data_IF_322586641448
#
_entry.id   IF_322586641448
#
_cell.length_a   1.000
_cell.length_b   1.000
_cell.length_c   1.000
_cell.angle_alpha   90.00
_cell.angle_beta   90.00
_cell.angle_gamma   90.00
#
_symmetry.space_group_name_H-M   'P 1'
#
loop_
_entity.id
_entity.type
_entity.pdbx_description
1 polymer ?
#
# COMPACT_ATOMS: atom_id res chain seq x y z
N UNK A 1 5.75 3.09 43.62
CA UNK A 1 6.78 2.56 44.56
C UNK A 1 8.37 2.64 44.10
N UNK A 2 9.22 3.62 44.70
CA UNK A 2 10.27 3.81 44.72
C UNK A 2 10.94 4.56 43.46
N UNK A 3 12.00 5.76 43.92
CA UNK A 3 12.76 6.22 44.66
C UNK A 3 13.08 7.84 44.33
N UNK A 4 12.60 8.68 44.82
CA UNK A 4 13.49 9.77 44.44
C UNK A 4 14.50 9.99 45.56
N UNK A 5 16.18 9.79 44.92
CA UNK A 5 16.68 10.29 46.09
C UNK A 5 17.38 12.03 45.47
N UNK A 6 17.33 12.41 47.32
CA UNK A 6 18.07 13.39 47.12
C UNK A 6 19.38 13.43 47.54
N UNK A 7 19.76 14.48 47.07
CA UNK A 7 21.58 15.30 47.08
C UNK A 7 21.52 17.02 47.39
N UNK A 8 22.35 16.76 49.03
CA UNK A 8 21.88 17.76 49.96
C UNK A 8 23.45 18.49 49.89
N UNK A 9 23.90 19.47 49.88
CA UNK A 9 24.62 20.38 50.93
C UNK A 9 26.39 20.66 50.11
N UNK A 10 26.77 21.25 49.88
CA UNK A 10 27.82 22.00 51.20
C UNK A 10 27.78 23.43 50.72
N UNK A 11 27.66 24.27 51.94
CA UNK A 11 28.15 25.50 52.20
C UNK A 11 29.84 25.74 52.61
N UNK A 12 30.17 26.76 52.51
CA UNK A 12 31.43 27.10 53.01
C UNK A 12 32.04 28.75 52.37
N UNK A 13 32.27 29.18 53.14
CA UNK A 13 32.53 29.81 54.59
C UNK A 13 32.86 31.14 55.21
N UNK A 14 32.21 31.59 56.18
CA UNK A 14 32.18 33.37 56.65
C UNK A 14 33.21 32.87 58.17
N UNK A 15 34.31 33.66 57.96
CA UNK A 15 35.21 34.37 59.11
C UNK A 15 36.37 34.49 58.50
N UNK A 16 37.15 36.42 58.60
CA UNK A 16 36.36 37.00 59.42
C UNK A 16 37.51 38.12 59.15
N UNK A 17 37.53 39.43 60.40
CA UNK A 17 38.27 39.98 61.09
C UNK A 17 38.87 41.55 59.91
N UNK A 18 38.55 42.21 60.09
CA UNK A 18 39.20 43.76 60.62
C UNK A 18 40.95 44.02 60.34
N UNK A 19 40.39 45.29 59.57
CA UNK A 19 41.68 46.41 59.11
C UNK A 19 41.18 47.05 58.63
N UNK A 20 41.14 48.26 59.63
CA UNK A 20 41.36 49.80 59.42
C UNK A 20 42.98 50.07 58.40
N UNK A 21 42.63 51.38 58.37
CA UNK A 21 43.62 52.62 57.64
C UNK A 21 44.67 51.90 56.74
N UNK A 22 45.10 53.59 55.55
CA UNK A 22 45.03 54.40 55.01
C UNK A 22 44.38 54.27 53.52
N UNK A 23 44.45 55.81 53.32
CA UNK A 23 44.23 55.78 51.93
C UNK A 23 45.36 56.11 51.46
N UNK A 24 45.99 55.18 50.25
CA UNK A 24 47.22 55.45 49.70
C UNK A 24 47.08 55.85 48.11
N UNK A 25 47.85 56.56 47.92
CA UNK A 25 47.59 57.54 46.55
C UNK A 25 47.44 57.31 45.13
N UNK A 26 46.37 57.29 44.12
CA UNK A 26 46.16 56.54 43.19
C UNK A 26 47.06 56.89 41.90
N UNK A 27 48.00 55.75 41.72
CA UNK A 27 48.71 55.97 40.65
C UNK A 27 47.86 55.75 39.18
N UNK A 28 47.41 56.45 38.49
CA UNK A 28 46.76 56.36 37.32
C UNK A 28 47.17 55.41 36.12
N UNK A 29 48.17 54.48 36.61
CA UNK A 29 49.20 54.00 35.50
C UNK A 29 49.14 52.10 35.57
N UNK A 30 47.80 51.92 36.32
CA UNK A 30 47.18 50.39 36.38
C UNK A 30 46.13 49.61 35.76
N UNK A 31 45.19 51.21 35.31
CA UNK A 31 43.89 50.89 34.96
C UNK A 31 43.88 50.46 33.83
N UNK A 32 44.82 50.89 32.71
CA UNK A 32 44.50 50.48 31.55
C UNK A 32 45.14 49.13 31.10
N UNK A 33 45.91 48.58 31.46
CA UNK A 33 46.12 47.32 31.50
C UNK A 33 45.14 46.08 32.06
N UNK A 34 44.26 46.74 33.31
CA UNK A 34 42.74 45.61 33.23
C UNK A 34 41.63 45.89 32.43
N UNK A 35 41.32 46.80 31.93
CA UNK A 35 39.88 46.90 31.14
C UNK A 35 40.21 46.73 29.12
N UNK A 36 41.87 46.51 28.83
CA UNK A 36 42.78 45.78 28.09
C UNK A 36 42.42 44.57 27.90
N UNK A 37 42.85 43.54 29.06
CA UNK A 37 42.22 42.19 29.27
C UNK A 37 40.70 41.77 29.29
N UNK A 38 40.23 42.42 30.05
CA UNK A 38 38.71 42.07 29.92
C UNK A 38 37.95 42.29 28.15
N UNK A 39 38.40 43.36 27.78
CA UNK A 39 37.77 43.55 26.42
C UNK A 39 38.51 42.15 25.88
N UNK A 40 39.92 42.01 25.58
CA UNK A 40 40.19 40.71 25.13
C UNK A 40 39.45 39.27 25.58
N UNK A 41 39.10 39.43 26.50
CA UNK A 41 38.58 37.97 27.14
C UNK A 41 36.99 38.00 26.92
N UNK A 42 36.50 39.17 26.43
CA UNK A 42 34.90 39.40 25.59
C UNK A 42 34.83 39.06 24.43
N UNK A 43 36.16 39.46 23.42
CA UNK A 43 35.85 39.61 22.21
C UNK A 43 36.97 38.02 22.20
N UNK A 44 37.37 37.22 22.88
CA UNK A 44 37.60 36.12 22.58
C UNK A 44 36.03 35.29 23.05
N UNK A 45 35.56 34.71 24.01
CA UNK A 45 34.00 34.45 24.25
C UNK A 45 33.22 34.62 22.95
N UNK A 46 32.71 36.36 22.54
CA UNK A 46 32.42 36.55 21.46
C UNK A 46 32.79 35.20 20.09
N UNK A 47 34.00 35.15 19.80
CA UNK A 47 34.38 34.27 18.71
C UNK A 47 33.83 33.28 19.14
N UNK A 48 34.37 32.30 20.12
CA UNK A 48 34.15 30.74 20.57
C UNK A 48 32.76 30.75 20.42
N UNK A 49 31.58 31.55 20.89
CA UNK A 49 29.66 31.13 20.70
C UNK A 49 29.55 31.65 18.89
N UNK A 50 30.18 32.59 18.50
CA UNK A 50 30.37 32.69 16.92
C UNK A 50 30.69 31.02 16.22
N UNK A 51 31.67 30.34 16.62
CA UNK A 51 32.30 28.88 16.23
C UNK A 51 31.17 27.84 16.69
N UNK A 52 30.72 27.97 17.81
CA UNK A 52 29.80 27.04 18.66
C UNK A 52 28.62 27.44 17.37
N UNK A 53 28.04 28.44 17.61
CA UNK A 53 26.65 28.35 16.19
C UNK A 53 26.95 27.58 14.95
N UNK A 54 27.93 28.31 14.62
CA UNK A 54 28.50 27.44 13.06
C UNK A 54 28.43 26.21 13.10
N UNK A 55 28.91 25.44 14.04
CA UNK A 55 28.66 24.38 14.33
C UNK A 55 27.49 23.57 14.37
N UNK A 56 26.70 23.81 15.26
CA UNK A 56 25.26 24.10 15.52
C UNK A 56 24.98 24.11 14.02
N UNK A 57 25.01 25.41 13.47
CA UNK A 57 24.00 25.16 12.15
C UNK A 57 24.22 24.09 11.00
N UNK A 58 25.99 24.02 10.95
CA UNK A 58 25.89 22.73 9.91
C UNK A 58 25.87 21.38 10.29
N UNK A 59 25.70 20.99 11.60
CA UNK A 59 24.89 19.56 12.33
C UNK A 59 23.70 19.81 11.80
N UNK A 60 22.53 21.02 12.36
CA UNK A 60 21.37 20.93 11.92
C UNK A 60 21.39 20.42 10.11
N UNK A 61 22.12 21.50 9.60
CA UNK A 61 21.97 20.58 7.84
C UNK A 61 22.63 19.64 7.66
N UNK A 62 23.42 18.80 7.98
CA UNK A 62 23.82 17.52 8.00
C UNK A 62 22.71 16.43 8.31
N UNK A 63 22.06 16.87 9.75
CA UNK A 63 20.98 16.02 10.16
C UNK A 63 19.70 16.39 9.02
N UNK A 64 19.04 17.88 8.45
CA UNK A 64 18.06 17.75 7.69
C UNK A 64 18.50 16.58 6.24
N UNK A 65 19.80 17.42 5.91
CA UNK A 65 20.16 16.16 4.42
C UNK A 65 20.11 14.82 4.53
N UNK A 66 20.54 14.34 5.79
CA UNK A 66 20.30 13.10 6.00
C UNK A 66 18.98 12.46 6.01
N UNK A 67 18.08 13.44 6.54
CA UNK A 67 16.73 13.01 6.49
C UNK A 67 16.01 12.74 5.15
N UNK A 68 16.73 13.82 4.11
CA UNK A 68 16.20 13.72 2.52
C UNK A 68 16.69 12.42 2.01
N UNK A 69 17.79 12.04 2.10
CA UNK A 69 18.56 11.19 2.00
C UNK A 69 17.51 10.22 2.58
N UNK A 70 17.54 9.45 3.75
CA UNK A 70 16.51 8.79 3.68
C UNK A 70 14.61 8.58 3.38
N UNK A 71 14.49 9.46 2.93
CA UNK A 71 12.91 9.56 2.79
C UNK A 71 12.73 9.63 1.01
N UNK A 72 14.35 9.89 0.90
CA UNK A 72 14.58 9.28 -1.10
C UNK A 72 14.43 8.01 -1.05
N UNK A 73 15.66 7.40 -0.49
CA UNK A 73 15.52 5.90 -0.59
C UNK A 73 14.37 5.25 -0.40
N UNK A 74 13.40 5.75 0.87
CA UNK A 74 11.88 5.05 0.69
C UNK A 74 11.14 5.04 -0.46
N UNK A 75 10.90 6.47 -0.71
CA UNK A 75 10.21 6.81 -2.20
C UNK A 75 11.18 6.12 -3.78
N UNK A 76 12.10 5.83 -3.61
CA UNK A 76 12.83 4.76 -4.33
C UNK A 76 12.31 3.40 -4.07
N UNK A 77 12.07 2.79 -2.88
CA UNK A 77 11.81 1.88 -3.10
C UNK A 77 10.28 1.00 -2.95
N UNK A 78 10.05 2.15 -2.68
CA UNK A 78 7.94 2.86 -3.31
C UNK A 78 8.12 2.34 -4.30
N UNK A 79 8.70 3.20 -5.26
CA UNK A 79 8.29 3.16 -7.09
C UNK A 79 8.79 1.83 -7.28
N UNK A 80 10.01 0.87 -6.95
CA UNK A 80 9.98 -0.27 -7.14
C UNK A 80 8.98 -1.30 -6.98
N UNK A 81 8.05 -0.67 -6.13
CA UNK A 81 7.25 -1.60 -5.74
C UNK A 81 6.08 -1.67 -6.58
N UNK A 82 5.81 -0.43 -6.64
CA UNK A 82 4.33 0.43 -7.89
C UNK A 82 4.83 -0.19 -9.38
N UNK A 83 5.79 -0.12 -9.30
CA UNK A 83 6.44 -1.40 -10.77
C UNK A 83 5.65 -2.74 -10.87
N UNK A 84 6.22 -3.11 -9.96
CA UNK A 84 6.07 -4.59 -9.76
C UNK A 84 4.30 -4.92 -9.57
N UNK A 85 4.09 -4.35 -9.25
CA UNK A 85 2.78 -3.81 -8.67
C UNK A 85 1.53 -3.86 -10.22
N UNK A 86 2.25 -2.56 -10.80
CA UNK A 86 1.74 -2.92 -11.97
C UNK A 86 1.77 -3.75 -13.39
N UNK A 87 3.15 -4.44 -12.96
CA UNK A 87 3.02 -5.59 -13.95
C UNK A 87 2.18 -6.68 -13.43
N UNK A 88 1.92 -7.08 -11.96
CA UNK A 88 1.17 -7.83 -11.65
C UNK A 88 -0.51 -7.61 -11.86
N UNK A 89 -0.87 -6.22 -11.93
CA UNK A 89 -2.01 -5.89 -12.51
C UNK A 89 -2.38 -6.35 -14.14
N UNK A 90 -0.50 -5.58 -15.21
CA UNK A 90 -1.23 -6.51 -16.55
C UNK A 90 -1.64 -7.84 -16.78
N UNK A 91 -0.98 -8.66 -15.76
CA UNK A 91 -0.93 -10.27 -15.82
C UNK A 91 -1.97 -10.53 -15.73
N UNK A 92 -2.64 -10.00 -14.52
CA UNK A 92 -4.28 -10.22 -14.12
C UNK A 92 -4.87 -10.35 -15.11
N UNK A 93 -4.89 -9.10 -15.91
CA UNK A 93 -5.87 -8.61 -16.76
C UNK A 93 -5.86 -9.06 -18.11
N UNK A 94 -4.94 -9.70 -18.58
CA UNK A 94 -4.49 -10.84 -19.67
C UNK A 94 -5.46 -11.98 -18.65
N UNK A 95 -5.04 -12.61 -17.67
CA UNK A 95 -6.07 -13.88 -16.97
C UNK A 95 -7.02 -13.76 -17.24
N UNK A 96 -7.79 -12.47 -16.63
CA UNK A 96 -9.57 -12.57 -16.69
C UNK A 96 -10.09 -12.10 -18.22
N UNK A 97 -9.01 -11.67 -19.22
CA UNK A 97 -9.44 -11.60 -20.89
C UNK A 97 -9.38 -12.95 -21.01
N UNK A 98 -8.29 -13.78 -20.97
CA UNK A 98 -8.44 -15.13 -21.39
C UNK A 98 -9.15 -16.55 -20.61
N UNK A 99 -9.69 -15.81 -19.63
CA UNK A 99 -11.15 -16.70 -18.79
C UNK A 99 -12.09 -16.33 -19.10
N UNK A 100 -12.78 -14.76 -19.90
CA UNK A 100 -13.87 -14.84 -20.50
C UNK A 100 -13.61 -15.22 -22.16
N UNK A 101 -12.66 -14.82 -22.57
CA UNK A 101 -13.05 -15.76 -23.92
C UNK A 101 -13.43 -17.68 -23.98
N UNK A 102 -12.09 -17.72 -22.65
CA UNK A 102 -12.66 -19.20 -22.73
C UNK A 102 -14.46 -19.57 -22.37
N UNK A 103 -14.57 -19.04 -21.44
CA UNK A 103 -15.95 -18.82 -21.09
C UNK A 103 -17.32 -19.01 -22.55
N UNK A 104 -16.51 -17.95 -23.12
CA UNK A 104 -17.52 -17.34 -24.25
C UNK A 104 -17.45 -18.75 -25.26
N UNK A 105 -16.05 -19.24 -25.79
CA UNK A 105 -15.84 -20.17 -26.40
C UNK A 105 -16.23 -21.40 -25.79
N UNK A 106 -16.32 -21.76 -24.87
CA UNK A 106 -16.78 -23.10 -24.03
C UNK A 106 -18.79 -22.74 -24.04
N UNK A 107 -19.00 -21.40 -23.68
CA UNK A 107 -20.51 -21.91 -23.93
C UNK A 107 -21.40 -22.02 -25.60
N UNK A 108 -20.37 -21.34 -26.42
CA UNK A 108 -20.77 -21.56 -27.65
C UNK A 108 -20.64 -23.26 -28.19
N UNK A 109 -19.62 -23.63 -28.05
CA UNK A 109 -19.18 -25.36 -28.02
C UNK A 109 -20.83 -26.19 -27.83
N UNK A 110 -20.73 -25.93 -26.27
CA UNK A 110 -22.09 -26.35 -25.85
C UNK A 110 -23.35 -26.16 -26.50
N UNK A 111 -23.43 -25.00 -26.99
CA UNK A 111 -24.49 -24.49 -27.75
C UNK A 111 -24.88 -24.98 -29.01
N UNK A 112 -23.74 -25.27 -29.75
CA UNK A 112 -23.37 -25.13 -30.62
C UNK A 112 -23.78 -27.48 -30.79
N UNK A 113 -23.41 -28.49 -29.94
CA UNK A 113 -23.49 -29.53 -29.30
C UNK A 113 -25.16 -29.93 -28.86
N UNK A 114 -25.93 -28.34 -28.59
CA UNK A 114 -27.22 -28.80 -27.94
C UNK A 114 -28.11 -28.79 -29.09
N UNK A 115 -27.51 -27.87 -30.23
CA UNK A 115 -28.25 -27.76 -31.39
C UNK A 115 -27.73 -28.93 -32.25
N UNK A 116 -26.88 -30.15 -32.28
CA UNK A 116 -26.62 -31.16 -32.92
C UNK A 116 -27.55 -32.24 -32.08
N UNK A 117 -27.76 -32.33 -30.44
CA UNK A 117 -28.87 -33.44 -30.29
C UNK A 117 -30.14 -32.39 -29.04
N UNK A 118 -30.78 -31.84 -30.48
CA UNK A 118 -31.92 -30.75 -30.37
C UNK A 118 -32.87 -32.13 -29.97
N UNK A 119 -32.66 -33.28 -30.60
CA UNK A 119 -34.06 -33.88 -30.41
C UNK A 119 -33.61 -34.56 -28.70
N UNK A 120 -32.85 -34.99 -28.78
CA UNK A 120 -32.53 -35.96 -27.13
C UNK A 120 -32.65 -34.99 -26.11
N UNK A 121 -32.70 -33.24 -26.65
CA UNK A 121 -32.64 -32.54 -25.45
C UNK A 121 -34.05 -32.12 -25.66
N UNK A 122 -34.83 -32.05 -26.63
CA UNK A 122 -36.43 -31.32 -26.60
C UNK A 122 -37.00 -32.55 -25.88
N UNK A 123 -36.23 -33.77 -25.99
CA UNK A 123 -37.37 -35.26 -25.14
C UNK A 123 -36.88 -35.03 -23.62
N UNK A 124 -35.66 -34.28 -23.48
CA UNK A 124 -35.48 -34.25 -21.98
C UNK A 124 -36.27 -33.11 -21.37
N UNK A 125 -36.51 -32.34 -21.85
CA UNK A 125 -37.41 -30.88 -21.29
C UNK A 125 -39.07 -31.14 -21.37
N UNK A 126 -39.18 -32.19 -22.48
CA UNK A 126 -40.65 -32.58 -22.56
C UNK A 126 -41.24 -34.03 -21.56
N UNK A 127 -40.21 -34.87 -21.43
CA UNK A 127 -40.30 -36.02 -20.16
C UNK A 127 -39.84 -35.43 -18.89
N UNK A 128 -39.51 -34.33 -18.59
CA UNK A 128 -39.27 -34.48 -17.38
C UNK A 128 -38.06 -34.69 -16.40
N UNK A 129 -37.02 -34.97 -17.68
CA UNK A 129 -35.09 -35.31 -17.33
C UNK A 129 -34.42 -33.93 -17.50
N UNK A 130 -34.94 -33.58 -15.45
CA UNK A 130 -34.03 -32.29 -15.35
C UNK A 130 -32.75 -32.27 -15.15
N UNK A 131 -32.39 -31.64 -15.98
CA UNK A 131 -30.74 -30.94 -15.28
C UNK A 131 -31.26 -30.37 -14.27
N UNK A 132 -30.22 -30.59 -13.31
CA UNK A 132 -30.46 -29.86 -11.99
C UNK A 132 -30.70 -28.14 -12.17
N UNK A 133 -31.87 -27.74 -11.14
CA UNK A 133 -32.46 -26.31 -11.46
C UNK A 133 -31.49 -25.11 -11.43
N UNK A 134 -30.43 -25.30 -11.11
CA UNK A 134 -28.79 -24.60 -10.40
C UNK A 134 -28.35 -24.35 -11.55
N UNK A 135 -28.19 -25.39 -12.83
CA UNK A 135 -27.88 -25.95 -14.07
C UNK A 135 -28.16 -24.72 -15.02
N UNK A 136 -26.72 -23.66 -15.81
CA UNK A 136 -27.19 -23.19 -16.71
C UNK A 136 -27.92 -23.45 -17.85
N UNK A 137 -27.62 -24.11 -18.12
CA UNK A 137 -28.37 -24.66 -18.98
C UNK A 137 -29.60 -25.43 -19.43
N UNK A 138 -29.94 -25.22 -17.84
CA UNK A 138 -31.75 -25.97 -17.96
C UNK A 138 -32.52 -25.06 -18.39
N UNK A 139 -32.55 -23.65 -18.29
CA UNK A 139 -33.31 -23.18 -19.11
C UNK A 139 -33.46 -23.35 -20.35
N UNK A 140 -32.03 -23.53 -21.63
CA UNK A 140 -32.00 -23.99 -22.83
C UNK A 140 -32.57 -25.07 -23.28
N UNK A 141 -32.14 -26.25 -21.87
CA UNK A 141 -33.24 -27.29 -22.35
C UNK A 141 -35.09 -27.33 -22.10
N UNK A 142 -35.44 -26.44 -21.47
CA UNK A 142 -36.53 -26.22 -21.12
C UNK A 142 -37.34 -25.20 -22.72
N UNK A 143 -36.78 -24.82 -23.23
CA UNK A 143 -36.99 -23.89 -24.08
C UNK A 143 -37.05 -24.74 -25.54
N UNK A 144 -36.13 -25.68 -25.92
CA UNK A 144 -36.30 -26.18 -26.57
C UNK A 144 -37.08 -27.82 -26.34
N UNK A 145 -37.85 -27.83 -25.33
CA UNK A 145 -38.96 -29.11 -25.16
C UNK A 145 -40.29 -28.16 -25.50
N UNK A 146 -40.22 -27.09 -25.28
CA UNK A 146 -41.56 -26.21 -25.81
C UNK A 146 -41.91 -26.36 -27.49
N UNK A 147 -41.06 -26.74 -27.93
CA UNK A 147 -41.41 -26.87 -29.40
C UNK A 147 -41.52 -28.54 -29.93
N UNK A 148 -40.77 -28.79 -29.17
CA UNK A 148 -41.27 -30.64 -29.88
C UNK A 148 -42.01 -31.84 -29.29
N UNK A 149 -42.19 -31.51 -27.82
CA UNK A 149 -42.15 -32.57 -26.61
C UNK A 149 -43.40 -33.40 -26.62
N UNK A 150 -44.26 -33.48 -27.66
CA UNK A 150 -45.14 -34.82 -27.79
C UNK A 150 -44.63 -35.80 -28.09
N UNK A 151 -43.87 -36.26 -28.56
CA UNK A 151 -43.56 -37.76 -29.55
C UNK A 151 -42.39 -38.21 -28.92
N UNK A 152 -42.24 -37.86 -27.71
CA UNK A 152 -40.82 -38.11 -26.78
C UNK A 152 -41.13 -39.59 -26.00
N UNK A 153 -42.46 -39.23 -25.40
CA UNK A 153 -42.59 -40.48 -24.38
C UNK A 153 -42.28 -42.10 -24.60
N UNK A 154 -42.78 -41.94 -25.94
CA UNK A 154 -42.65 -44.02 -26.33
C UNK A 154 -41.31 -44.01 -26.97
N UNK A 155 -41.01 -43.07 -27.91
CA UNK A 155 -39.97 -43.08 -28.31
C UNK A 155 -38.37 -43.16 -27.17
N UNK A 156 -38.47 -42.84 -25.86
CA UNK A 156 -37.60 -42.87 -25.03
C UNK A 156 -37.62 -44.78 -24.11
N UNK A 157 -38.65 -45.07 -24.22
CA UNK A 157 -39.20 -46.50 -23.98
C UNK A 157 -38.76 -47.44 -25.13
N UNK A 158 -39.38 -47.34 -26.13
CA UNK A 158 -38.73 -48.43 -27.27
C UNK A 158 -37.61 -48.12 -28.15
N UNK A 159 -36.64 -47.27 -27.60
CA UNK A 159 -35.08 -47.26 -28.34
C UNK A 159 -34.20 -47.19 -27.67
N UNK A 160 -33.32 -47.83 -27.36
CA UNK A 160 -32.37 -47.72 -26.75
C UNK A 160 -31.34 -47.21 -26.77
N UNK A 161 -30.96 -46.94 -28.08
CA UNK A 161 -29.79 -46.04 -28.70
C UNK A 161 -30.43 -44.68 -28.50
N UNK A 162 -32.09 -44.24 -28.49
CA UNK A 162 -32.04 -42.82 -27.92
C UNK A 162 -31.95 -42.91 -26.68
N UNK A 163 -32.25 -43.23 -26.06
CA UNK A 163 -32.26 -43.81 -24.44
C UNK A 163 -30.62 -43.26 -24.07
N UNK A 164 -29.70 -44.05 -24.53
CA UNK A 164 -28.28 -44.29 -24.43
C UNK A 164 -27.70 -42.58 -24.82
N UNK A 165 -28.32 -42.11 -26.09
CA UNK A 165 -27.93 -40.75 -26.67
C UNK A 165 -28.22 -39.57 -25.36
N UNK A 166 -29.95 -39.57 -25.19
CA UNK A 166 -30.40 -38.40 -23.82
C UNK A 166 -29.43 -38.34 -22.61
N UNK A 167 -29.32 -40.07 -22.19
CA UNK A 167 -28.21 -39.63 -21.12
C UNK A 167 -26.50 -39.11 -21.41
N UNK A 168 -26.14 -39.26 -22.57
CA UNK A 168 -25.09 -38.90 -23.22
C UNK A 168 -25.08 -37.29 -22.88
N UNK A 169 -26.15 -36.81 -23.53
CA UNK A 169 -26.31 -35.10 -23.37
C UNK A 169 -26.41 -34.91 -21.99
N UNK A 170 -27.06 -35.82 -21.34
CA UNK A 170 -27.24 -35.21 -19.30
C UNK A 170 -26.01 -34.92 -18.93
N UNK A 171 -25.27 -36.30 -19.18
CA UNK A 171 -23.42 -36.49 -18.90
C UNK A 171 -22.84 -34.93 -19.24
N UNK A 172 -22.53 -34.70 -20.28
CA UNK A 172 -22.02 -33.70 -21.11
C UNK A 172 -22.43 -32.51 -21.07
N UNK A 173 -24.03 -32.22 -20.30
CA UNK A 173 -24.33 -30.74 -20.04
C UNK A 173 -24.18 -30.56 -18.55
N UNK A 174 -23.75 -31.86 -17.74
CA UNK A 174 -23.47 -31.79 -16.74
C UNK A 174 -22.34 -31.13 -16.19
N UNK A 175 -21.29 -32.62 -17.03
CA UNK A 175 -19.99 -31.89 -17.21
C UNK A 175 -19.70 -30.17 -17.42
N UNK A 176 -20.45 -29.86 -18.44
CA UNK A 176 -20.39 -28.51 -18.81
C UNK A 176 -20.51 -27.13 -18.21
N UNK A 177 -21.50 -27.52 -17.58
CA UNK A 177 -21.77 -26.30 -16.07
C UNK A 177 -20.96 -27.02 -14.95
N UNK A 178 -20.48 -27.58 -14.78
CA UNK A 178 -19.25 -27.59 -14.12
C UNK A 178 -18.36 -26.96 -14.28
N UNK A 179 -17.42 -26.82 -15.20
CA UNK A 179 -16.76 -26.22 -16.40
C UNK A 179 -16.47 -25.27 -16.00
N UNK A 180 -17.58 -24.48 -17.09
CA UNK A 180 -18.30 -23.24 -16.63
C UNK A 180 -18.14 -22.75 -15.45
N UNK A 181 -18.74 -23.04 -13.99
CA UNK A 181 -18.89 -22.83 -12.87
C UNK A 181 -17.40 -22.75 -12.32
N UNK A 182 -16.49 -23.42 -12.72
CA UNK A 182 -15.11 -23.53 -12.43
C UNK A 182 -14.50 -22.01 -12.96
N UNK A 183 -14.33 -22.12 -14.57
CA UNK A 183 -14.19 -21.17 -14.86
C UNK A 183 -14.46 -19.67 -14.31
N UNK A 184 -15.80 -19.82 -14.49
CA UNK A 184 -17.05 -18.20 -13.43
C UNK A 184 -15.77 -18.33 -12.00
N UNK A 185 -15.70 -19.40 -11.26
CA UNK A 185 -14.84 -18.97 -9.90
C UNK A 185 -13.65 -18.52 -9.95
N UNK A 186 -12.67 -18.99 -11.61
CA UNK A 186 -11.73 -18.32 -11.34
C UNK A 186 -11.31 -17.33 -11.80
N UNK A 187 -12.00 -16.34 -13.14
CA UNK A 187 -12.81 -15.39 -13.36
C UNK A 187 -12.72 -14.34 -11.50
N UNK A 188 -13.90 -14.50 -10.66
CA UNK A 188 -14.16 -13.94 -9.67
C UNK A 188 -12.98 -13.73 -8.53
N UNK A 189 -12.03 -15.17 -8.53
CA UNK A 189 -10.71 -15.04 -8.06
C UNK A 189 -9.69 -13.63 -8.45
N UNK A 190 -9.60 -14.38 -9.63
CA UNK A 190 -8.39 -12.96 -10.69
C UNK A 190 -9.23 -11.49 -10.32
N UNK A 191 -10.51 -11.43 -10.53
CA UNK A 191 -11.10 -10.28 -10.34
C UNK A 191 -10.80 -9.72 -9.08
N UNK A 192 -10.94 -10.27 -8.10
CA UNK A 192 -11.11 -9.49 -6.91
C UNK A 192 -9.37 -9.24 -6.62
N UNK A 193 -8.47 -10.55 -6.84
CA UNK A 193 -7.43 -9.90 -7.08
C UNK A 193 -6.65 -8.90 -7.42
N UNK A 194 -7.49 -8.31 -8.89
CA UNK A 194 -7.22 -6.79 -9.60
C UNK A 194 -7.60 -6.17 -8.96
N UNK A 195 -8.80 -5.91 -8.64
CA UNK A 195 -9.43 -5.17 -6.79
C UNK A 195 -8.44 -4.47 -5.77
N UNK A 196 -8.12 -5.74 -5.29
CA UNK A 196 -6.66 -5.79 -4.09
C UNK A 196 -5.73 -4.92 -4.76
N UNK A 197 -4.96 -5.82 -6.26
CA UNK A 197 -4.15 -5.21 -6.30
C UNK A 197 -3.98 -3.58 -6.42
N UNK A 198 -5.32 -3.06 -7.19
CA UNK A 198 -5.65 -1.50 -7.57
C UNK A 198 -5.99 -0.68 -6.41
N UNK A 199 -5.99 -1.24 -5.54
CA UNK A 199 -6.47 -1.14 -4.20
C UNK A 199 -4.91 -0.19 -3.37
N UNK A 200 -4.07 -1.11 -3.34
CA UNK A 200 -2.75 -1.56 -2.83
C UNK A 200 -1.64 0.09 -3.76
N UNK A 201 -1.87 -0.19 -5.21
CA UNK A 201 -1.34 0.28 -5.59
C UNK A 201 -2.19 2.55 -5.76
N UNK A 202 -2.92 2.62 -5.64
CA UNK A 202 -3.95 3.90 -4.73
C UNK A 202 -2.75 4.05 -3.58
N UNK A 203 -2.92 2.98 -2.88
CA UNK A 203 -2.54 3.36 -1.49
C UNK A 203 -1.08 3.47 -1.46
N UNK A 204 -0.22 3.15 -2.23
CA UNK A 204 1.33 3.44 -2.49
C UNK A 204 1.21 5.23 -3.35
N UNK A 205 0.19 5.09 -4.22
CA UNK A 205 0.65 6.34 -4.62
C UNK A 205 0.46 7.36 -3.72
N UNK A 206 -0.62 7.21 -2.88
CA UNK A 206 -0.77 8.52 -1.96
C UNK A 206 0.84 8.72 -0.90
N UNK A 207 0.98 7.21 -0.82
CA UNK A 207 2.54 7.29 0.28
C UNK A 207 3.59 7.95 -0.68
N UNK A 208 3.38 7.89 -1.89
CA UNK A 208 4.66 8.73 -2.64
C UNK A 208 4.91 9.98 -2.84
N UNK A 209 3.41 10.24 -2.57
CA UNK A 209 3.10 11.71 -2.95
C UNK A 209 3.19 12.50 -1.41
N UNK A 210 2.77 11.69 -0.85
CA UNK A 210 3.39 12.13 0.95
C UNK A 210 4.79 12.67 0.85
N UNK A 211 5.78 11.38 0.47
CA UNK A 211 7.14 11.16 0.52
C UNK A 211 7.64 12.30 -0.28
N UNK A 212 6.94 12.63 -1.46
CA UNK A 212 7.37 13.63 -1.90
C UNK A 212 7.28 15.18 -1.53
N UNK A 213 6.30 15.19 -0.94
CA UNK A 213 5.70 16.71 -0.27
C UNK A 213 6.78 16.80 1.37
N UNK A 214 7.18 15.95 1.95
CA UNK A 214 8.04 15.77 2.87
C UNK A 214 9.36 16.28 2.71
N UNK A 215 9.92 15.66 1.39
CA UNK A 215 11.25 15.89 0.71
C UNK A 215 11.28 17.58 0.64
N UNK A 216 10.06 17.73 -0.42
CA UNK A 216 10.10 19.34 -0.96
C UNK A 216 10.11 20.02 0.37
N UNK A 217 9.42 20.10 1.35
CA UNK A 217 9.41 20.57 2.89
C UNK A 217 10.64 20.83 3.71
N UNK A 218 12.05 19.59 3.58
CA UNK A 218 12.87 19.40 3.75
C UNK A 218 14.02 20.20 2.96
N UNK A 219 13.92 19.84 1.91
CA UNK A 219 14.66 20.83 0.61
C UNK A 219 14.24 22.63 1.20
N UNK A 220 13.18 23.12 1.00
CA UNK A 220 13.12 24.13 1.65
C UNK A 220 13.24 24.71 3.22
N UNK A 221 13.40 24.15 3.81
CA UNK A 221 14.39 24.35 4.90
C UNK A 221 15.53 24.77 5.04
N UNK A 222 16.53 23.89 4.28
CA UNK A 222 17.82 24.23 3.58
C UNK A 222 18.17 25.73 3.12
N UNK A 223 17.14 25.69 2.09
CA UNK A 223 16.81 27.00 1.03
C UNK A 223 16.83 28.29 1.82
N UNK A 224 16.24 28.18 3.02
CA UNK A 224 15.91 29.37 3.72
C UNK A 224 16.62 29.39 5.58
N UNK A 225 17.77 30.00 5.67
CA UNK A 225 18.94 29.54 6.55
C UNK A 225 17.98 30.38 7.64
N UNK A 226 17.08 31.73 7.73
CA UNK A 226 16.71 32.57 8.56
C UNK A 226 15.50 31.68 9.20
N UNK A 227 15.20 30.40 8.84
CA UNK A 227 13.90 29.08 9.58
C UNK A 227 14.58 28.58 10.43
N UNK A 228 15.78 27.95 10.22
CA UNK A 228 16.56 27.04 11.22
C UNK A 228 16.47 27.76 12.83
N UNK A 229 17.44 28.82 12.84
CA UNK A 229 17.79 29.51 14.07
C UNK A 229 16.12 29.94 14.86
N UNK A 230 14.67 29.47 13.99
CA UNK A 230 13.87 29.63 15.07
C UNK A 230 13.21 28.64 15.29
N UNK A 231 14.33 27.87 15.27
CA UNK A 231 13.68 26.39 15.76
C UNK A 231 14.36 25.94 17.09
N UNK A 232 15.47 26.65 17.29
CA UNK A 232 16.17 26.36 18.14
C UNK A 232 15.83 27.14 19.81
N UNK A 233 14.85 27.86 19.28
CA UNK A 233 14.81 28.46 20.41
C UNK A 233 13.28 27.91 21.72
N UNK A 234 13.21 26.92 21.38
CA UNK A 234 12.35 26.04 21.84
C UNK A 234 13.13 24.89 22.81
#
# INVERSE_FOLDING_TARGET
>A
MLLKQKILIIAACCIGLIGCTTPTPTNPSTQVTEETRTQQQQQQQKEELRLIRERERENQRQIVISNIKQLEQQANLLSQRMVGRQQNISNLELQRNQLAADIRNYKSRVEAFMLRHKNAIACMGAVGVSLDENNQYSQDVKDFASVVGVICGVAVIGNEEFRNEVLSVVDQLTQADNHTKNLQNNLRTVQSQLDAENQLIVQEKSQANQLAADIQKLQSQLGNPSRLDSQAEI
#
